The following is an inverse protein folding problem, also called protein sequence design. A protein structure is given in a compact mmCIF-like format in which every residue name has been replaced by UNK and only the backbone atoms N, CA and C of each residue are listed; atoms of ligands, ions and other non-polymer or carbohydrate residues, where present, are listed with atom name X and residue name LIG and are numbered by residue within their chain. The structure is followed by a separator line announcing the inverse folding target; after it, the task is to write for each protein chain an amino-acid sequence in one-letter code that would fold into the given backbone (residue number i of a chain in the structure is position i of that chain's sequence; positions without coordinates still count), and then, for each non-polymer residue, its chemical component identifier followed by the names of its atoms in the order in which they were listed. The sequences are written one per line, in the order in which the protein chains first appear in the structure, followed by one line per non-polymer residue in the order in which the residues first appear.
data_IF_793871443331
#
_entry.id   IF_793871443331
#
_cell.length_a   1.000
_cell.length_b   1.000
_cell.length_c   1.000
_cell.angle_alpha   90.00
_cell.angle_beta   90.00
_cell.angle_gamma   90.00
#
_symmetry.space_group_name_H-M   'P 1'
#
loop_
_entity.id
_entity.type
_entity.pdbx_description
1 polymer ?
#
# COMPACT_ATOMS: atom_id res chain seq x y z
N UNK A 1 -2.00 30.14 15.44
CA UNK A 1 -2.25 30.69 16.85
C UNK A 1 -2.92 29.36 17.54
N UNK A 2 -3.14 28.84 18.29
CA UNK A 2 -3.70 28.00 19.06
C UNK A 2 -4.97 28.07 19.22
N UNK A 3 -6.10 27.04 18.41
CA UNK A 3 -7.22 27.02 18.15
C UNK A 3 -8.49 26.42 19.95
N UNK A 4 -8.05 27.58 21.31
CA UNK A 4 -8.55 27.02 22.13
C UNK A 4 -9.92 27.27 22.09
N UNK A 5 -10.77 27.34 21.06
CA UNK A 5 -11.96 27.78 21.18
C UNK A 5 -12.58 26.54 20.14
N UNK A 6 -12.18 25.50 19.17
CA UNK A 6 -11.72 24.70 17.84
C UNK A 6 -13.42 25.05 17.39
N UNK A 7 -12.93 26.61 17.16
CA UNK A 7 -13.94 27.64 16.11
C UNK A 7 -13.20 27.75 14.69
N UNK A 8 -11.94 26.87 13.84
CA UNK A 8 -10.96 27.10 12.89
C UNK A 8 -11.13 26.14 12.05
N UNK A 9 -11.52 26.42 10.86
CA UNK A 9 -11.45 25.82 9.55
C UNK A 9 -10.45 26.31 8.65
N UNK A 10 -9.42 25.04 8.67
CA UNK A 10 -8.49 25.43 7.69
C UNK A 10 -8.22 24.53 6.20
N UNK A 11 -8.72 25.55 5.45
CA UNK A 11 -8.74 24.77 3.74
C UNK A 11 -7.57 25.01 3.34
N UNK A 12 -7.10 23.86 2.70
CA UNK A 12 -5.99 24.33 1.38
C UNK A 12 -6.25 24.30 0.19
N UNK A 13 -5.75 25.16 -0.62
CA UNK A 13 -5.84 24.69 -2.12
C UNK A 13 -5.08 23.36 -2.53
N UNK A 14 -5.66 22.48 -4.06
CA UNK A 14 -5.20 21.05 -4.42
C UNK A 14 -3.74 21.52 -5.05
N UNK A 15 -2.86 22.31 -4.95
CA UNK A 15 -1.32 22.75 -4.90
C UNK A 15 -0.71 22.81 -3.70
N UNK A 16 -1.16 22.73 -2.39
CA UNK A 16 -1.11 23.15 -1.24
C UNK A 16 -0.06 24.73 -1.22
N UNK A 17 -0.83 25.70 -1.72
CA UNK A 17 0.33 27.08 -2.02
C UNK A 17 -0.55 27.86 -1.62
N UNK A 18 -1.65 27.92 -1.47
CA UNK A 18 -2.78 28.66 -0.74
C UNK A 18 -3.23 27.98 0.63
N UNK A 19 -3.86 29.02 1.90
CA UNK A 19 -4.38 28.32 2.57
C UNK A 19 -5.38 29.35 3.19
N UNK A 20 -6.76 29.07 3.04
CA UNK A 20 -7.62 30.10 4.00
C UNK A 20 -8.14 29.54 5.57
N UNK A 21 -7.96 30.53 6.73
CA UNK A 21 -8.78 29.87 7.76
C UNK A 21 -9.72 30.44 7.84
N UNK A 22 -11.15 29.86 7.81
CA UNK A 22 -11.62 30.00 8.45
C UNK A 22 -12.60 30.43 9.73
N UNK A 23 -13.13 31.43 10.77
CA UNK A 23 -13.10 31.55 12.08
C UNK A 23 -14.64 31.41 12.02
N UNK A 24 -15.53 30.24 12.63
CA UNK A 24 -16.94 30.13 12.82
C UNK A 24 -17.33 30.97 14.10
N UNK A 25 -17.90 30.82 14.73
CA UNK A 25 -19.09 31.64 15.32
C UNK A 25 -18.59 30.90 17.07
N UNK A 26 -19.00 29.73 17.10
CA UNK A 26 -18.77 28.80 17.65
C UNK A 26 -18.35 27.50 17.06
N UNK A 27 -17.66 27.00 18.43
CA UNK A 27 -17.39 25.24 18.27
C UNK A 27 -18.40 24.17 17.75
N UNK A 28 -19.76 24.04 17.63
CA UNK A 28 -21.11 23.40 17.23
C UNK A 28 -20.76 23.62 15.90
N UNK A 29 -20.86 25.05 15.49
CA UNK A 29 -20.97 25.52 13.71
C UNK A 29 -19.46 25.18 13.14
N UNK A 30 -18.40 25.16 13.65
CA UNK A 30 -17.07 24.68 13.32
C UNK A 30 -17.26 23.38 12.90
N UNK A 31 -17.55 22.73 13.70
CA UNK A 31 -17.98 20.83 13.74
C UNK A 31 -18.97 20.65 12.19
N UNK A 32 -19.99 21.38 12.86
CA UNK A 32 -21.28 21.20 11.35
C UNK A 32 -20.92 21.40 10.23
N UNK A 33 -19.64 22.94 9.68
CA UNK A 33 -18.95 22.96 8.83
C UNK A 33 -18.09 22.29 7.78
N UNK A 34 -16.79 21.41 9.16
CA UNK A 34 -16.25 20.68 8.65
C UNK A 34 -17.36 19.22 8.64
N UNK A 35 -18.17 18.29 9.26
CA UNK A 35 -18.75 17.39 8.64
C UNK A 35 -19.46 17.66 7.73
N UNK A 36 -19.72 18.99 7.03
CA UNK A 36 -20.55 18.92 6.11
C UNK A 36 -19.48 19.14 4.93
N UNK A 37 -18.05 19.94 4.99
CA UNK A 37 -17.20 19.55 3.68
C UNK A 37 -16.99 18.27 3.75
N UNK A 38 -16.17 17.48 4.99
CA UNK A 38 -15.80 16.04 4.51
C UNK A 38 -17.05 14.98 3.92
N UNK A 39 -18.22 15.29 4.17
CA UNK A 39 -19.61 14.39 3.78
C UNK A 39 -20.02 14.54 2.07
N UNK A 40 -19.59 16.08 1.81
CA UNK A 40 -19.49 16.70 0.31
C UNK A 40 -18.22 15.90 -0.53
N UNK A 41 -17.10 16.30 0.19
CA UNK A 41 -15.61 15.50 -0.40
C UNK A 41 -15.84 13.54 -1.00
N UNK A 42 -16.72 13.22 0.14
CA UNK A 42 -16.98 12.13 0.18
C UNK A 42 -17.94 11.43 -1.03
N UNK A 43 -19.18 12.38 -1.01
CA UNK A 43 -19.60 12.07 -2.40
C UNK A 43 -19.55 12.67 -3.62
N UNK A 44 -18.48 12.96 -3.56
CA UNK A 44 -18.41 13.66 -4.88
C UNK A 44 -16.69 12.97 -5.55
N UNK A 45 -16.15 12.27 -4.09
CA UNK A 45 -15.00 11.04 -4.73
C UNK A 45 -15.23 9.99 -5.94
N UNK A 46 -16.30 9.47 -5.78
CA UNK A 46 -16.60 8.63 -7.30
C UNK A 46 -16.97 9.57 -8.66
N UNK A 47 -17.56 10.25 -8.51
CA UNK A 47 -17.24 11.25 -9.49
C UNK A 47 -15.92 11.29 -10.16
N UNK A 48 -15.25 12.02 -9.03
CA UNK A 48 -13.75 12.63 -9.33
C UNK A 48 -12.43 11.31 -9.72
N UNK A 49 -13.03 10.19 -9.17
CA UNK A 49 -12.26 8.94 -9.86
C UNK A 49 -12.87 8.51 -11.46
N UNK A 50 -13.97 8.49 -11.42
CA UNK A 50 -14.31 8.49 -12.54
C UNK A 50 -13.87 9.47 -13.54
N UNK A 51 -13.83 10.91 -13.27
CA UNK A 51 -13.53 11.75 -14.31
C UNK A 51 -11.85 11.62 -14.45
N UNK A 52 -10.83 11.36 -13.78
CA UNK A 52 -9.60 11.18 -13.67
C UNK A 52 -9.55 9.74 -14.07
N UNK A 53 -9.94 8.57 -14.01
CA UNK A 53 -9.61 7.69 -14.66
C UNK A 53 -10.22 7.84 -16.21
N UNK A 54 -11.32 8.69 -16.90
CA UNK A 54 -11.51 8.90 -18.26
C UNK A 54 -10.31 9.69 -18.44
N UNK A 55 -9.96 10.60 -18.10
CA UNK A 55 -9.08 11.18 -18.41
C UNK A 55 -7.16 10.96 -18.54
N UNK A 56 -7.26 10.13 -17.88
CA UNK A 56 -5.74 8.96 -17.82
C UNK A 56 -5.97 7.73 -19.03
N UNK A 57 -7.18 7.53 -18.99
CA UNK A 57 -7.40 6.33 -20.51
C UNK A 57 -7.86 6.61 -21.54
N UNK A 58 -8.21 8.25 -22.16
CA UNK A 58 -8.32 8.76 -23.13
C UNK A 58 -7.77 8.84 -24.44
N UNK A 59 -6.69 8.50 -23.92
CA UNK A 59 -4.88 8.74 -25.37
C UNK A 59 -4.34 7.77 -25.48
N UNK A 60 -5.13 6.52 -24.92
CA UNK A 60 -3.96 4.87 -25.31
C UNK A 60 -4.75 3.80 -25.12
N UNK A 61 -5.44 3.35 -26.54
CA UNK A 61 -5.47 1.90 -26.76
C UNK A 61 -4.88 0.71 -26.28
N UNK A 62 -3.60 0.84 -25.29
CA UNK A 62 -3.36 0.15 -24.52
C UNK A 62 -2.46 0.94 -23.12
N UNK A 63 -3.99 1.10 -22.21
CA UNK A 63 -3.87 1.94 -21.18
C UNK A 63 -2.83 1.49 -20.10
N UNK A 64 -1.93 2.00 -20.34
CA UNK A 64 -0.29 1.54 -19.31
C UNK A 64 -0.14 2.57 -18.23
N UNK A 65 -1.99 3.72 -17.97
CA UNK A 65 -1.84 4.35 -16.97
C UNK A 65 -2.43 3.43 -16.00
N UNK A 66 -2.23 3.95 -14.73
CA UNK A 66 -3.03 2.75 -13.62
C UNK A 66 -4.08 3.43 -13.31
N UNK A 67 -5.31 2.53 -13.09
CA UNK A 67 -6.84 2.86 -12.68
C UNK A 67 -6.69 2.79 -11.20
N UNK A 68 -7.39 4.12 -10.90
CA UNK A 68 -7.39 4.97 -9.95
C UNK A 68 -8.75 4.34 -9.10
N UNK A 69 -8.48 4.23 -7.73
CA UNK A 69 -9.29 3.40 -6.86
C UNK A 69 -10.12 4.43 -5.70
N UNK A 70 -8.97 4.72 -5.60
CA UNK A 70 -8.84 5.97 -4.13
C UNK A 70 -8.20 7.10 -4.60
N UNK A 71 -7.82 8.12 -3.68
CA UNK A 71 -7.67 9.24 -3.73
C UNK A 71 -7.81 10.59 -2.56
N UNK A 72 -6.82 10.95 -1.57
CA UNK A 72 -7.12 11.89 -0.73
C UNK A 72 -5.95 12.51 -0.15
N UNK A 73 -6.14 13.59 0.24
CA UNK A 73 -5.29 13.86 1.54
C UNK A 73 -5.16 13.64 2.18
N UNK A 74 -4.12 13.41 2.93
CA UNK A 74 -3.70 12.87 4.37
C UNK A 74 -2.58 13.80 4.87
N UNK A 75 -2.33 13.32 5.91
CA UNK A 75 -0.77 14.08 6.85
C UNK A 75 -0.20 12.81 7.68
N UNK A 76 1.20 12.92 6.97
CA UNK A 76 2.05 11.72 7.05
C UNK A 76 3.24 12.27 7.61
N UNK A 77 3.32 11.28 9.18
CA UNK A 77 4.37 11.70 10.11
C UNK A 77 5.61 11.16 9.23
N UNK A 78 6.32 12.86 9.60
CA UNK A 78 8.01 12.67 9.38
C UNK A 78 8.42 13.00 10.21
N UNK A 79 9.73 12.32 10.57
CA UNK A 79 10.68 12.01 11.44
C UNK A 79 11.88 13.58 10.86
N UNK A 80 11.88 14.63 11.44
CA UNK A 80 12.87 15.57 11.30
C UNK A 80 14.18 15.26 12.38
N UNK A 81 15.24 16.60 11.66
CA UNK A 81 16.28 16.47 12.54
C UNK A 81 16.24 16.75 14.22
N UNK A 82 16.74 15.91 15.01
CA UNK A 82 16.87 15.92 16.40
C UNK A 82 15.21 15.44 17.29
N UNK A 83 15.04 14.24 15.98
CA UNK A 83 14.20 13.43 16.53
C UNK A 83 12.64 14.00 17.32
N UNK A 84 11.92 14.90 16.07
CA UNK A 84 11.02 15.81 16.72
C UNK A 84 10.17 15.01 15.51
N UNK A 85 8.93 14.70 15.58
CA UNK A 85 7.75 14.13 14.73
C UNK A 85 7.21 15.17 14.61
N UNK A 86 6.91 15.23 13.20
CA UNK A 86 6.10 16.52 12.40
C UNK A 86 4.83 15.80 11.50
N UNK A 87 3.41 16.34 10.99
CA UNK A 87 2.76 15.78 10.14
C UNK A 87 3.01 17.09 8.85
N UNK A 88 2.82 16.45 7.58
CA UNK A 88 3.27 16.99 6.74
C UNK A 88 1.87 16.65 5.52
N UNK A 89 1.33 17.61 5.18
CA UNK A 89 0.13 16.83 4.12
C UNK A 89 0.90 16.24 3.07
N UNK A 90 0.12 15.24 2.40
CA UNK A 90 0.65 14.15 1.49
C UNK A 90 -0.77 14.02 0.56
N UNK A 91 -0.68 13.90 -0.82
CA UNK A 91 -1.85 13.23 -1.72
C UNK A 91 -1.19 11.87 -1.92
N UNK A 92 -2.33 10.75 -1.18
CA UNK A 92 -2.60 9.57 -1.12
C UNK A 92 -3.17 9.54 -2.21
N UNK A 93 -2.77 8.67 -3.42
CA UNK A 93 -3.68 7.65 -4.56
C UNK A 93 -3.16 6.36 -4.25
N UNK A 94 -4.76 5.51 -4.32
CA UNK A 94 -4.43 3.84 -4.36
C UNK A 94 -4.73 3.70 -6.20
N UNK A 95 -4.05 2.48 -6.84
CA UNK A 95 -4.30 2.52 -7.84
C UNK A 95 -5.08 0.74 -7.95
N UNK A 96 -5.13 -0.21 -8.99
CA UNK A 96 -5.30 -1.36 -9.34
C UNK A 96 -4.10 -2.30 -8.16
N UNK A 97 -3.06 -1.78 -8.60
CA UNK A 97 -1.55 -2.16 -8.32
C UNK A 97 -0.52 -1.56 -7.36
N UNK A 98 -0.57 -0.19 -6.75
CA UNK A 98 -0.11 0.41 -6.46
C UNK A 98 -0.34 1.87 -5.59
N UNK A 99 0.13 1.74 -4.46
CA UNK A 99 -0.02 2.82 -3.40
C UNK A 99 1.26 4.37 -4.16
N UNK A 100 0.66 5.51 -4.30
CA UNK A 100 1.06 6.11 -5.16
C UNK A 100 1.39 7.91 -3.83
N UNK A 101 2.33 8.26 -3.66
CA UNK A 101 2.32 9.55 -2.77
C UNK A 101 2.82 10.68 -4.19
N UNK A 102 2.37 11.96 -3.50
CA UNK A 102 2.33 13.09 -4.09
C UNK A 102 2.53 14.38 -2.95
N UNK A 103 3.05 15.17 -3.67
CA UNK A 103 3.15 16.48 -2.33
C UNK A 103 1.79 17.40 -2.75
N UNK A 104 1.43 17.36 -4.24
CA UNK A 104 0.07 18.12 -4.46
C UNK A 104 -0.88 17.20 -5.34
N UNK A 105 -2.60 17.69 -5.27
CA UNK A 105 -2.53 16.96 -6.74
C UNK A 105 -2.01 16.92 -8.16
N UNK A 106 -2.01 15.74 -8.82
CA UNK A 106 -1.92 16.18 -10.00
C UNK A 106 -2.05 16.44 -10.73
N UNK A 107 -2.07 17.35 -11.70
CA UNK A 107 -2.85 17.80 -12.59
C UNK A 107 -2.73 17.75 -13.89
N UNK A 108 -1.80 17.10 -14.36
CA UNK A 108 -1.52 16.93 -15.98
C UNK A 108 -0.93 15.13 -15.60
N UNK A 109 -1.04 14.41 -17.28
CA UNK A 109 -0.36 13.13 -17.08
C UNK A 109 0.99 12.80 -17.02
N UNK A 110 1.77 13.55 -17.00
CA UNK A 110 3.21 13.71 -16.68
C UNK A 110 3.74 14.06 -15.11
N UNK A 111 2.49 14.62 -14.54
CA UNK A 111 2.78 14.42 -12.98
C UNK A 111 1.75 13.45 -12.23
N UNK A 112 1.18 12.85 -13.02
CA UNK A 112 0.82 11.47 -12.58
C UNK A 112 2.02 10.36 -12.72
N UNK A 113 2.64 10.45 -13.72
CA UNK A 113 3.62 9.70 -13.87
C UNK A 113 4.93 9.66 -13.04
N UNK A 114 5.18 11.02 -12.13
CA UNK A 114 6.20 11.39 -11.48
C UNK A 114 5.79 11.14 -9.92
N UNK A 115 4.94 9.96 -9.43
CA UNK A 115 5.23 10.52 -8.02
C UNK A 115 5.96 10.48 -7.29
N UNK A 116 6.08 10.75 -5.91
CA UNK A 116 7.60 10.94 -4.88
C UNK A 116 7.72 9.57 -4.40
N UNK A 117 6.75 8.75 -4.06
CA UNK A 117 6.61 7.60 -3.84
C UNK A 117 5.89 6.69 -4.56
N UNK A 118 6.34 5.27 -4.74
CA UNK A 118 5.46 4.14 -4.91
C UNK A 118 5.45 2.86 -4.38
N UNK A 119 4.51 2.19 -3.48
CA UNK A 119 4.15 1.08 -3.39
C UNK A 119 3.73 0.01 -3.96
N UNK A 120 3.93 -0.86 -4.18
CA UNK A 120 3.33 -2.09 -5.06
C UNK A 120 2.68 -2.68 -3.53
N UNK A 121 1.23 -2.65 -3.93
CA UNK A 121 0.15 -3.48 -2.91
C UNK A 121 0.32 -4.81 -2.83
N UNK A 122 0.77 -5.59 -3.50
CA UNK A 122 1.23 -6.93 -2.64
C UNK A 122 2.22 -6.78 -2.04
N UNK A 123 3.39 -5.84 -2.07
CA UNK A 123 4.61 -5.69 -1.32
C UNK A 123 4.12 -4.42 -0.04
N UNK A 124 2.96 -4.50 0.56
CA UNK A 124 2.29 -3.24 1.05
C UNK A 124 1.28 -4.03 1.88
N UNK A 125 1.76 -3.66 3.31
CA UNK A 125 0.75 -3.80 4.72
C UNK A 125 0.11 -3.13 5.07
N UNK A 126 -0.98 -2.20 5.57
CA UNK A 126 -1.95 -2.05 6.50
C UNK A 126 -1.40 -2.52 7.85
N UNK A 127 -0.56 -2.01 8.57
CA UNK A 127 -0.03 -2.11 9.99
C UNK A 127 -0.61 -0.83 11.37
N UNK A 128 -1.51 -1.66 11.77
CA UNK A 128 -2.09 -0.49 13.03
C UNK A 128 -3.17 0.05 12.51
N UNK A 129 -4.34 0.36 13.18
CA UNK A 129 -5.12 1.24 13.27
C UNK A 129 -5.73 1.42 14.53
N UNK A 130 -5.04 2.91 15.22
CA UNK A 130 -5.32 3.34 16.38
C UNK A 130 -4.97 2.77 18.01
N UNK A 131 -4.19 4.09 18.21
CA UNK A 131 -4.17 4.23 19.88
C UNK A 131 -3.43 2.92 20.28
N UNK A 132 -1.61 3.02 20.64
CA UNK A 132 -1.41 1.91 21.36
C UNK A 132 -1.99 2.28 22.71
N UNK A 133 -2.29 1.07 23.04
CA UNK A 133 -3.51 0.49 24.34
C UNK A 133 -4.12 1.68 25.18
N UNK A 134 -5.70 1.49 24.53
CA UNK A 134 -6.81 1.95 25.68
C UNK A 134 -7.88 2.42 24.61
N UNK A 135 -8.81 2.03 25.13
CA UNK A 135 -10.25 2.63 24.37
C UNK A 135 -9.76 4.07 24.23
N UNK A 136 -9.96 4.46 22.98
CA UNK A 136 -9.66 5.87 22.41
C UNK A 136 -10.75 7.21 23.18
N UNK A 137 -9.05 7.73 23.77
CA UNK A 137 -10.36 8.78 24.31
C UNK A 137 -10.48 9.50 23.59
N UNK A 138 -11.58 10.63 23.81
CA UNK A 138 -11.97 12.07 22.39
C UNK A 138 -11.42 12.46 22.31
N UNK A 139 -10.19 12.55 21.87
CA UNK A 139 -9.26 13.07 20.95
C UNK A 139 -8.40 12.58 20.58
N UNK A 140 -7.79 11.19 20.19
CA UNK A 140 -6.73 10.29 20.07
C UNK A 140 -6.52 10.60 18.19
N UNK A 141 -5.19 10.79 18.33
CA UNK A 141 -5.08 10.41 17.00
C UNK A 141 -5.51 9.66 15.84
N UNK A 142 -6.35 10.04 14.54
CA UNK A 142 -6.96 9.25 13.69
C UNK A 142 -5.70 8.89 12.87
N UNK A 143 -5.41 7.60 13.09
CA UNK A 143 -3.80 7.40 12.37
C UNK A 143 -4.11 5.78 12.04
N UNK A 144 -3.23 5.39 10.86
CA UNK A 144 -3.12 4.37 9.98
C UNK A 144 -1.43 4.12 9.61
N UNK A 145 -1.00 3.29 9.34
CA UNK A 145 0.41 2.70 9.01
C UNK A 145 0.57 2.00 8.00
N UNK A 146 1.67 2.43 7.09
CA UNK A 146 1.72 1.26 5.91
C UNK A 146 3.54 0.87 6.35
N UNK A 147 2.92 -0.43 6.08
CA UNK A 147 5.12 -1.20 6.18
C UNK A 147 4.71 -2.07 4.61
N UNK A 148 6.24 -1.45 3.95
CA UNK A 148 6.01 -1.97 2.70
C UNK A 148 7.70 -2.58 2.23
N UNK A 149 7.90 -3.71 2.05
CA UNK A 149 8.75 -4.52 1.58
C UNK A 149 10.04 -4.44 0.73
N UNK A 150 10.86 -3.26 0.82
CA UNK A 150 11.92 -3.31 -0.67
C UNK A 150 13.44 -3.65 -0.04
N UNK A 151 13.86 -3.38 -1.35
CA UNK A 151 14.96 -4.03 -1.49
C UNK A 151 16.54 -4.25 -0.72
N UNK A 152 15.76 -2.75 0.52
CA UNK A 152 16.73 -2.19 1.69
C UNK A 152 15.86 -2.72 3.22
N UNK A 153 14.93 -3.28 3.25
CA UNK A 153 14.19 -3.78 4.37
C UNK A 153 12.92 -3.41 4.25
N UNK A 154 12.26 -2.64 5.14
CA UNK A 154 10.91 -2.32 5.33
C UNK A 154 11.28 -0.96 5.27
N UNK A 155 10.39 -0.13 4.36
CA UNK A 155 9.71 0.86 4.82
C UNK A 155 8.70 1.68 5.61
N UNK A 156 8.05 2.26 6.49
CA UNK A 156 7.28 2.75 7.13
C UNK A 156 7.02 3.80 7.25
N UNK A 157 5.35 4.12 6.88
CA UNK A 157 4.85 5.38 7.04
C UNK A 157 3.51 5.56 7.92
N UNK A 158 3.75 6.67 8.95
CA UNK A 158 2.21 6.55 9.34
C UNK A 158 1.54 7.80 9.14
N UNK A 159 -0.07 7.71 8.76
CA UNK A 159 -0.71 8.72 8.01
C UNK A 159 -1.96 9.08 9.12
N UNK A 160 -2.03 10.17 8.89
CA UNK A 160 -3.48 11.02 10.12
C UNK A 160 -4.24 11.44 9.07
N UNK A 161 -5.68 11.19 9.40
CA UNK A 161 -6.95 11.68 8.76
C UNK A 161 -7.77 12.46 9.84
N UNK A 162 -8.45 12.99 8.99
CA UNK A 162 -9.10 14.07 9.54
C UNK A 162 -10.89 13.73 10.12
N UNK A 163 -11.28 12.44 9.72
CA UNK A 163 -12.74 11.87 10.25
C UNK A 163 -12.29 10.35 10.20
N UNK A 164 -13.35 9.93 11.41
CA UNK A 164 -13.58 8.32 11.58
C UNK A 164 -14.08 7.62 10.22
N UNK A 165 -14.73 8.34 9.36
CA UNK A 165 -15.39 8.05 8.33
C UNK A 165 -14.27 7.72 6.88
N UNK A 166 -13.25 8.73 6.98
CA UNK A 166 -12.12 8.81 6.15
C UNK A 166 -11.16 7.70 6.80
N UNK A 167 -10.82 7.27 8.07
CA UNK A 167 -10.05 6.34 8.54
C UNK A 167 -10.26 4.69 7.99
N UNK A 168 -11.53 4.69 8.53
CA UNK A 168 -12.36 3.12 8.13
C UNK A 168 -12.25 3.23 6.36
N UNK A 169 -12.95 4.38 5.59
CA UNK A 169 -12.71 4.48 3.88
C UNK A 169 -10.96 4.00 3.30
N UNK A 170 -10.09 4.62 3.90
CA UNK A 170 -8.83 4.37 3.88
C UNK A 170 -8.21 2.92 4.26
N UNK A 171 -8.54 2.89 5.22
CA UNK A 171 -8.57 1.12 5.68
C UNK A 171 -8.90 -0.08 4.95
N UNK A 172 -10.46 0.56 5.01
CA UNK A 172 -10.60 -0.69 3.91
C UNK A 172 -10.10 -0.45 2.28
N UNK A 173 -10.21 0.58 1.57
CA UNK A 173 -9.46 0.73 0.34
C UNK A 173 -8.07 0.02 0.07
N UNK A 174 -7.31 0.02 1.63
CA UNK A 174 -5.69 -0.33 1.28
C UNK A 174 -6.03 -2.22 1.23
N UNK A 175 -6.82 -2.57 2.28
CA UNK A 175 -6.88 -3.94 2.37
C UNK A 175 -7.76 -4.73 1.10
N UNK A 176 -8.71 -4.09 0.56
CA UNK A 176 -9.73 -4.84 -0.57
C UNK A 176 -8.79 -4.90 -1.83
N UNK A 177 -7.63 -3.57 -1.80
CA UNK A 177 -6.83 -2.94 -2.72
C UNK A 177 -6.12 -4.18 -2.98
N UNK A 178 -5.85 -4.89 -1.83
CA UNK A 178 -4.28 -5.58 -1.74
C UNK A 178 -4.61 -6.56 -1.87
N UNK A 179 -6.22 -7.28 -1.67
CA UNK A 179 -6.64 -8.92 -2.45
C UNK A 179 -7.11 -8.35 -3.71
N UNK A 180 -7.65 -7.33 -4.38
CA UNK A 180 -7.83 -7.13 -5.98
C UNK A 180 -6.61 -7.22 -6.65
N UNK A 181 -5.35 -6.55 -6.15
CA UNK A 181 -4.20 -6.43 -6.61
C UNK A 181 -3.32 -8.35 -6.59
N UNK A 182 -3.82 -8.98 -5.79
CA UNK A 182 -3.57 -10.53 -5.82
C UNK A 182 -3.77 -11.28 -6.86
N UNK A 183 -5.79 -10.56 -6.78
CA UNK A 183 -6.41 -11.89 -7.80
C UNK A 183 -5.75 -11.18 -9.70
N UNK A 184 -5.71 -9.89 -9.48
CA UNK A 184 -5.64 -9.27 -10.67
C UNK A 184 -3.98 -9.14 -11.30
N UNK A 185 -2.69 -9.67 -10.54
CA UNK A 185 -1.42 -9.60 -10.80
C UNK A 185 -1.35 -11.19 -10.88
N UNK A 186 -1.75 -12.38 -9.78
CA UNK A 186 -1.56 -13.47 -9.92
C UNK A 186 -0.50 -14.10 -9.87
N UNK A 187 0.44 -13.38 -9.82
CA UNK A 187 2.15 -14.50 -9.75
C UNK A 187 3.11 -13.17 -9.76
N UNK A 188 3.81 -13.58 -8.88
CA UNK A 188 5.41 -12.66 -9.02
C UNK A 188 6.71 -13.30 -9.09
N UNK A 189 7.30 -13.10 -10.29
CA UNK A 189 8.92 -14.06 -10.25
C UNK A 189 10.06 -13.28 -10.04
N UNK A 190 10.72 -13.69 -9.24
CA UNK A 190 12.25 -12.91 -8.85
C UNK A 190 13.13 -14.29 -9.70
N UNK A 191 14.64 -13.60 -9.86
CA UNK A 191 15.55 -14.18 -10.42
C UNK A 191 16.20 -14.33 -9.32
N UNK A 192 16.88 -15.83 -9.07
CA UNK A 192 17.87 -16.08 -7.67
C UNK A 192 18.48 -17.36 -7.71
N UNK A 193 19.32 -17.05 -6.91
CA UNK A 193 20.28 -18.57 -7.13
C UNK A 193 20.18 -19.46 -6.04
N UNK A 194 19.67 -20.44 -6.33
CA UNK A 194 19.70 -21.73 -5.46
C UNK A 194 20.65 -23.21 -5.42
N UNK A 195 21.21 -23.49 -4.42
CA UNK A 195 22.83 -24.41 -4.67
C UNK A 195 23.36 -24.12 -5.95
N UNK A 196 23.69 -23.20 -5.84
CA UNK A 196 24.47 -22.54 -7.01
C UNK A 196 24.57 -22.84 -8.23
N UNK A 197 22.88 -22.47 -8.77
CA UNK A 197 22.62 -22.34 -9.42
C UNK A 197 21.40 -21.01 -10.08
N UNK A 198 21.46 -20.79 -11.34
CA UNK A 198 20.60 -19.62 -11.47
C UNK A 198 19.35 -20.06 -11.47
N UNK A 199 17.86 -19.54 -10.79
CA UNK A 199 16.61 -20.23 -11.00
C UNK A 199 15.93 -18.55 -10.58
N UNK A 200 14.64 -19.15 -11.20
CA UNK A 200 13.60 -17.87 -11.61
C UNK A 200 12.96 -18.73 -10.16
N UNK A 201 12.05 -18.00 -8.92
CA UNK A 201 11.25 -18.62 -7.82
C UNK A 201 10.18 -17.91 -8.22
N UNK A 202 9.10 -18.18 -7.96
CA UNK A 202 7.49 -17.77 -8.83
C UNK A 202 6.54 -17.85 -7.43
N UNK A 203 6.03 -17.10 -7.30
CA UNK A 203 5.21 -17.07 -6.45
C UNK A 203 3.61 -16.78 -7.16
N UNK A 204 3.03 -17.92 -7.04
CA UNK A 204 1.31 -18.11 -7.91
C UNK A 204 0.06 -17.96 -6.43
N UNK A 205 -0.66 -16.93 -6.62
CA UNK A 205 -1.74 -16.51 -6.19
C UNK A 205 -2.60 -18.05 -5.53
N UNK A 206 -2.84 -19.14 -6.95
CA UNK A 206 -3.52 -20.30 -6.40
C UNK A 206 -2.72 -21.35 -5.89
N UNK A 207 -1.50 -21.52 -6.87
CA UNK A 207 -0.22 -22.92 -7.60
C UNK A 207 0.94 -22.99 -6.45
N UNK A 208 0.52 -21.79 -5.43
CA UNK A 208 1.65 -21.96 -4.73
C UNK A 208 2.86 -21.52 -5.02
N UNK A 209 4.46 -22.08 -5.03
CA UNK A 209 6.04 -22.00 -5.39
C UNK A 209 6.23 -22.77 -6.72
N UNK A 210 6.57 -22.29 -7.67
CA UNK A 210 7.14 -22.79 -8.48
C UNK A 210 8.89 -22.27 -8.86
N UNK A 211 9.88 -23.27 -8.98
CA UNK A 211 11.17 -23.06 -9.34
C UNK A 211 11.73 -23.03 -10.37
N UNK A 212 12.05 -22.60 -12.03
CA UNK A 212 12.62 -23.10 -12.68
C UNK A 212 13.72 -22.64 -12.98
N UNK A 213 14.68 -23.42 -13.75
CA UNK A 213 16.16 -22.92 -14.28
C UNK A 213 15.92 -21.90 -14.74
N UNK A 214 16.61 -20.88 -14.61
CA UNK A 214 16.94 -20.10 -16.00
C UNK A 214 18.22 -20.42 -16.94
N UNK A 215 17.06 -20.24 -17.98
CA UNK A 215 17.92 -20.68 -19.94
C UNK A 215 18.05 -19.42 -20.17
N UNK A 216 18.92 -19.99 -21.24
CA UNK A 216 18.84 -18.58 -22.14
C UNK A 216 18.29 -18.65 -23.33
N UNK A 217 17.40 -19.48 -23.43
CA UNK A 217 16.88 -19.74 -24.09
C UNK A 217 15.25 -19.37 -23.65
N UNK A 218 14.22 -18.53 -24.84
CA UNK A 218 13.34 -18.08 -24.13
C UNK A 218 11.71 -19.26 -24.13
N UNK A 219 12.28 -20.16 -24.65
CA UNK A 219 10.76 -21.51 -24.05
C UNK A 219 10.73 -21.99 -22.96
N UNK A 220 10.46 -21.82 -21.71
CA UNK A 220 10.07 -21.60 -20.60
C UNK A 220 10.98 -23.01 -19.62
N UNK A 221 12.12 -22.25 -19.12
CA UNK A 221 12.97 -22.86 -18.53
C UNK A 221 12.29 -24.42 -17.94
N UNK A 222 13.36 -25.31 -17.50
CA UNK A 222 12.48 -26.25 -16.79
C UNK A 222 12.70 -26.42 -15.01
N UNK A 223 10.94 -26.67 -15.34
CA UNK A 223 10.71 -26.56 -13.32
C UNK A 223 11.31 -28.20 -12.76
N UNK A 224 12.28 -27.05 -11.76
CA UNK A 224 12.93 -28.08 -11.12
C UNK A 224 11.71 -28.38 -9.45
N UNK A 225 11.15 -27.70 -9.11
CA UNK A 225 10.12 -28.11 -8.09
C UNK A 225 8.64 -27.13 -7.92
N UNK A 226 7.93 -28.10 -7.82
CA UNK A 226 6.47 -27.30 -7.77
C UNK A 226 5.76 -27.70 -6.17
N UNK A 227 5.05 -26.62 -5.17
CA UNK A 227 5.14 -27.01 -3.94
C UNK A 227 3.66 -26.20 -3.80
N UNK A 228 2.24 -26.58 -3.58
CA UNK A 228 1.62 -25.65 -3.36
C UNK A 228 1.77 -25.07 -1.55
N UNK A 229 0.65 -24.23 -1.63
CA UNK A 229 0.99 -23.77 -0.35
C UNK A 229 0.86 -24.07 1.30
N UNK A 230 0.08 -25.11 0.61
CA UNK A 230 -0.61 -26.34 2.06
C UNK A 230 0.75 -26.90 2.70
N UNK A 231 2.34 -27.07 1.36
CA UNK A 231 2.95 -27.74 1.72
C UNK A 231 4.19 -27.12 2.53
N UNK A 232 4.03 -25.44 2.50
CA UNK A 232 5.00 -24.40 2.91
C UNK A 232 5.09 -24.97 4.75
N UNK A 233 6.12 -25.59 5.30
CA UNK A 233 5.78 -25.69 6.73
C UNK A 233 6.59 -24.84 7.48
N UNK A 234 7.88 -23.96 6.79
CA UNK A 234 8.15 -23.00 7.44
C UNK A 234 8.87 -22.28 6.30
N UNK A 235 8.95 -20.77 6.49
CA UNK A 235 9.62 -19.80 5.60
C UNK A 235 10.07 -18.87 6.76
N UNK A 236 11.47 -18.60 6.63
CA UNK A 236 12.39 -17.72 6.81
C UNK A 236 13.35 -16.51 6.11
N UNK A 237 13.64 -15.55 6.89
CA UNK A 237 14.37 -14.77 6.17
C UNK A 237 15.69 -13.81 6.97
N UNK A 238 17.06 -13.46 6.31
CA UNK A 238 18.08 -12.86 6.91
C UNK A 238 17.86 -11.81 6.85
N UNK A 239 17.13 -10.97 6.73
CA UNK A 239 16.88 -9.48 6.26
C UNK A 239 17.64 -9.24 5.37
N UNK A 240 18.63 -9.70 4.45
CA UNK A 240 19.73 -8.93 3.88
C UNK A 240 19.42 -9.54 2.48
N UNK A 241 19.53 -10.81 2.26
CA UNK A 241 19.35 -11.66 1.01
C UNK A 241 18.68 -12.79 0.76
N UNK A 242 19.17 -13.59 1.86
CA UNK A 242 18.81 -14.38 1.92
C UNK A 242 17.08 -15.46 2.43
N UNK A 243 16.59 -15.97 1.52
CA UNK A 243 14.86 -16.06 1.67
C UNK A 243 14.95 -18.13 2.06
N UNK A 244 14.48 -18.43 3.19
CA UNK A 244 15.05 -19.75 3.10
C UNK A 244 12.67 -20.66 3.46
N UNK A 245 13.17 -21.58 3.06
CA UNK A 245 11.39 -22.52 2.69
C UNK A 245 11.72 -23.40 2.46
N UNK A 246 11.08 -24.59 3.71
CA UNK A 246 10.71 -25.87 4.02
C UNK A 246 9.48 -25.98 3.56
N UNK A 247 9.45 -27.23 2.62
CA UNK A 247 8.06 -28.08 2.30
C UNK A 247 8.17 -29.57 2.75
N UNK A 248 8.90 -29.65 3.45
CA UNK A 248 8.70 -30.88 4.35
C UNK A 248 8.99 -32.27 3.15
N UNK A 249 9.59 -31.78 2.38
CA UNK A 249 10.13 -32.44 1.52
C UNK A 249 12.06 -33.36 1.48
N UNK A 250 11.80 -34.64 1.05
CA UNK A 250 13.79 -34.63 0.92
C UNK A 250 14.65 -33.51 1.16
N UNK A 251 14.75 -32.52 0.37
CA UNK A 251 15.54 -31.45 0.00
C UNK A 251 15.65 -30.42 1.10
N UNK A 252 14.87 -30.89 2.36
CA UNK A 252 14.87 -30.18 3.46
C UNK A 252 14.64 -28.35 3.16
N UNK A 253 15.41 -27.59 3.85
CA UNK A 253 15.49 -26.32 3.88
C UNK A 253 15.76 -25.94 2.15
N UNK A 254 15.36 -25.06 1.62
CA UNK A 254 15.84 -24.56 0.30
C UNK A 254 16.58 -23.41 0.61
N UNK A 255 17.67 -22.26 0.04
CA UNK A 255 18.29 -21.47 0.56
C UNK A 255 18.52 -20.77 -0.87
N UNK A 256 17.75 -19.14 -0.86
CA UNK A 256 17.48 -18.83 -2.08
C UNK A 256 18.04 -17.69 -1.72
N UNK A 257 19.54 -17.23 -2.69
CA UNK A 257 19.65 -15.81 -2.90
C UNK A 257 19.21 -15.02 -3.73
N UNK A 258 18.42 -14.24 -3.23
CA UNK A 258 17.85 -13.48 -3.57
C UNK A 258 18.72 -12.06 -4.43
N UNK A 259 19.64 -11.64 -4.06
CA UNK A 259 20.72 -10.60 -4.72
C UNK A 259 20.11 -9.19 -4.08
N UNK A 260 19.26 -9.44 -3.49
CA UNK A 260 18.39 -7.90 -2.68
C UNK A 260 17.52 -8.41 -1.32
N UNK A 261 16.88 -7.37 -0.83
CA UNK A 261 16.59 -7.67 0.53
C UNK A 261 15.21 -8.81 0.25
N UNK A 262 15.01 -9.57 1.36
CA UNK A 262 14.10 -10.10 0.34
C UNK A 262 12.46 -9.86 1.00
N UNK A 263 12.16 -9.00 1.80
CA UNK A 263 11.07 -8.16 2.26
C UNK A 263 10.04 -7.92 1.17
N UNK A 264 9.93 -7.67 -0.09
CA UNK A 264 9.04 -7.51 -0.98
C UNK A 264 8.56 -9.00 -1.16
N UNK A 265 9.52 -10.21 -1.58
CA UNK A 265 8.54 -11.35 -1.62
C UNK A 265 7.86 -11.91 -0.81
N UNK A 266 8.73 -11.59 0.79
CA UNK A 266 8.01 -11.98 1.66
C UNK A 266 6.64 -11.02 2.12
N UNK A 267 6.81 -10.18 1.87
CA UNK A 267 5.37 -8.96 1.88
C UNK A 267 4.21 -9.95 0.77
N UNK A 268 5.15 -10.07 -0.39
CA UNK A 268 3.89 -10.92 -1.63
C UNK A 268 3.16 -12.19 -1.09
N UNK A 269 3.57 -12.86 -0.46
CA UNK A 269 3.67 -13.78 -0.10
C UNK A 269 2.41 -14.14 0.79
N UNK A 270 2.98 -13.35 2.15
CA UNK A 270 1.41 -13.00 3.12
C UNK A 270 0.44 -12.16 2.32
N UNK A 271 0.67 -11.64 1.32
CA UNK A 271 -0.86 -10.97 0.36
C UNK A 271 -1.15 -12.22 -0.30
N UNK A 272 -0.58 -12.62 -1.29
CA UNK A 272 -1.48 -13.86 -1.79
C UNK A 272 -1.97 -14.69 -0.43
N UNK A 273 -1.52 -14.94 0.76
CA UNK A 273 -2.14 -16.28 1.69
C UNK A 273 -3.29 -15.58 2.22
N UNK A 274 -3.04 -13.96 2.39
CA UNK A 274 -4.10 -13.09 3.27
C UNK A 274 -5.54 -13.13 1.97
N UNK A 275 -5.08 -12.71 0.88
CA UNK A 275 -6.67 -12.74 -0.06
C UNK A 275 -7.04 -13.94 -0.30
N UNK A 276 -6.14 -15.29 -0.55
CA UNK A 276 -6.78 -16.58 -0.76
C UNK A 276 -7.61 -17.32 0.49
N UNK A 277 -7.31 -16.72 1.62
CA UNK A 277 -7.47 -17.16 2.81
C UNK A 277 -9.13 -16.57 3.07
N UNK A 278 -9.22 -14.99 2.68
CA UNK A 278 -10.49 -14.31 2.66
C UNK A 278 -11.06 -14.63 1.94
N UNK A 279 -10.95 -14.83 0.42
CA UNK A 279 -11.70 -15.33 -0.61
C UNK A 279 -12.30 -17.18 -0.01
N UNK A 280 -11.81 -17.97 0.63
CA UNK A 280 -12.44 -18.77 1.11
C UNK A 280 -13.15 -18.90 2.30
N UNK A 281 -13.09 -17.46 2.73
CA UNK A 281 -14.05 -17.47 4.19
C UNK A 281 -13.09 -17.41 5.41
N UNK A 282 -12.01 -17.83 5.55
CA UNK A 282 -11.39 -18.47 6.56
C UNK A 282 -10.59 -17.07 7.83
N UNK A 283 -10.84 -16.11 6.99
CA UNK A 283 -11.04 -14.75 7.66
C UNK A 283 -11.97 -14.47 7.94
N UNK A 284 -12.46 -14.09 9.18
CA UNK A 284 -13.11 -13.05 9.22
C UNK A 284 -12.93 -11.87 10.61
#
# INVERSE_FOLDING_TARGET
MPDLENRLLELHSPDGQHTVVLRCKDGPSASSWFTAVHTNIAALLPHTLAHINAYLGATSAASTHPHLKHIGWLAEQVQLEGGRQQYKPVVMALTEKDILLFQAVPWSRESWSTPLLTHPLLATRLVHSGSARGSPAQGSDLVFATRTGTGRGIESHMFRVETHWDLSSWMRALVQGAHAAAELIKEVSIGCTLSRQDVRLTLHYEKGFTVTKEQVDPVGGAVLFRYPYEKLRMSADDGIRNLYLDFGGPEGEMVFDLHSGPKPVVFVLHSFLSAKLTRMGLLT
#
